data_IF_706290980720
#
_entry.id   IF_706290980720
#
_cell.length_a   1.000
_cell.length_b   1.000
_cell.length_c   1.000
_cell.angle_alpha   90.00
_cell.angle_beta   90.00
_cell.angle_gamma   90.00
#
_symmetry.space_group_name_H-M   'P 1'
#
loop_
_entity.id
_entity.type
_entity.pdbx_description
1 polymer ?
#
# COMPACT_ATOMS: atom_id res chain seq x y z
N UNK A 1 6.21 -21.30 -22.71
CA UNK A 1 6.17 -19.89 -22.10
C UNK A 1 4.59 -19.75 -21.35
N UNK A 2 4.36 -19.97 -20.00
CA UNK A 2 3.60 -20.07 -19.28
C UNK A 2 3.78 -18.53 -18.62
N UNK A 3 2.86 -18.08 -18.36
CA UNK A 3 2.56 -16.21 -17.84
C UNK A 3 2.25 -17.06 -16.10
N UNK A 4 2.89 -16.57 -15.45
CA UNK A 4 2.88 -16.87 -14.38
C UNK A 4 3.10 -15.35 -13.63
N UNK A 5 1.94 -14.84 -12.66
CA UNK A 5 2.18 -13.47 -11.80
C UNK A 5 2.44 -14.39 -10.67
N UNK A 6 3.58 -14.33 -9.69
CA UNK A 6 3.86 -14.34 -8.19
C UNK A 6 3.22 -13.14 -7.32
N UNK A 7 2.45 -12.80 -7.00
CA UNK A 7 2.51 -11.16 -5.92
C UNK A 7 2.82 -12.19 -4.68
N UNK A 8 3.65 -11.47 -3.72
CA UNK A 8 3.98 -11.37 -2.44
C UNK A 8 2.94 -10.97 -1.60
N UNK A 9 2.48 -11.36 -0.09
CA UNK A 9 2.36 -10.49 0.60
C UNK A 9 2.71 -11.08 2.07
N UNK A 10 3.36 -10.40 2.42
CA UNK A 10 3.45 -11.09 4.22
C UNK A 10 2.25 -10.33 5.18
N UNK A 11 1.91 -11.67 5.57
CA UNK A 11 0.71 -11.81 6.00
C UNK A 11 0.65 -11.57 7.71
N UNK A 12 -0.28 -10.52 8.17
CA UNK A 12 0.22 -10.90 9.64
C UNK A 12 -1.16 -11.09 10.46
N UNK A 13 -1.15 -11.77 12.10
CA UNK A 13 -2.15 -12.40 12.22
C UNK A 13 -2.72 -11.04 13.29
N UNK A 14 -4.07 -10.01 12.81
CA UNK A 14 -4.43 -9.32 13.92
C UNK A 14 -5.59 -10.01 14.54
N UNK A 15 -5.39 -9.96 15.69
CA UNK A 15 -5.94 -10.02 16.81
C UNK A 15 -7.44 -9.02 17.35
N UNK A 16 -7.66 -8.47 16.95
CA UNK A 16 -8.74 -7.63 17.05
C UNK A 16 -10.10 -7.53 16.62
N UNK A 17 -10.64 -8.00 17.62
CA UNK A 17 -12.40 -8.42 17.37
C UNK A 17 -12.69 -7.95 16.61
N UNK A 18 -13.90 -8.19 15.33
CA UNK A 18 -14.82 -8.51 14.84
C UNK A 18 -15.05 -8.94 13.72
N UNK A 19 -15.57 -10.27 13.67
CA UNK A 19 -16.17 -10.88 12.60
C UNK A 19 -14.99 -11.97 11.83
N UNK A 20 -14.75 -13.42 11.46
CA UNK A 20 -14.48 -14.67 11.44
C UNK A 20 -12.71 -14.05 11.33
N UNK A 21 -11.90 -15.37 12.25
CA UNK A 21 -10.62 -15.56 12.02
C UNK A 21 -10.34 -15.47 10.34
N UNK A 22 -9.73 -14.18 10.04
CA UNK A 22 -9.46 -13.98 8.59
C UNK A 22 -7.84 -14.04 8.61
N UNK A 23 -7.14 -14.53 7.88
CA UNK A 23 -5.82 -13.56 7.55
C UNK A 23 -5.68 -12.49 6.85
N UNK A 24 -5.59 -11.54 7.40
CA UNK A 24 -5.46 -10.29 6.58
C UNK A 24 -4.05 -10.21 5.38
N UNK A 25 -4.84 -10.85 4.34
CA UNK A 25 -4.31 -10.71 3.17
C UNK A 25 -4.07 -9.48 2.44
N UNK A 26 -2.67 -8.35 1.80
CA UNK A 26 -3.17 -7.32 1.51
C UNK A 26 -2.89 -7.36 -0.01
N UNK A 27 -4.05 -7.88 -0.67
CA UNK A 27 -4.73 -7.18 -1.99
C UNK A 27 -5.38 -8.73 -2.97
N UNK A 28 -6.20 -8.31 -3.47
CA UNK A 28 -6.37 -9.24 -4.36
C UNK A 28 -6.15 -8.45 -5.82
N UNK A 29 -5.73 -9.49 -6.32
CA UNK A 29 -4.77 -8.87 -7.94
C UNK A 29 -5.95 -9.43 -8.86
N UNK A 30 -7.35 -8.62 -9.57
CA UNK A 30 -7.86 -8.95 -10.81
C UNK A 30 -7.14 -8.12 -11.77
N UNK A 31 -6.04 -9.49 -12.38
CA UNK A 31 -5.00 -9.18 -13.25
C UNK A 31 -6.18 -9.14 -14.77
N UNK A 32 -6.99 -8.52 -14.89
CA UNK A 32 -7.54 -8.08 -16.58
C UNK A 32 -6.26 -7.42 -17.40
N UNK A 33 -5.04 -7.62 -17.61
CA UNK A 33 -4.31 -7.45 -18.99
C UNK A 33 -3.21 -8.39 -18.48
N UNK A 34 -2.69 -8.31 -20.30
CA UNK A 34 -1.34 -9.54 -20.34
C UNK A 34 -0.10 -8.90 -19.92
N UNK A 35 1.06 -9.66 -19.33
CA UNK A 35 2.25 -9.93 -19.33
C UNK A 35 2.90 -8.93 -17.88
N UNK A 36 3.21 -9.58 -17.00
CA UNK A 36 4.38 -8.73 -16.32
C UNK A 36 5.04 -10.92 -15.46
N UNK A 37 6.37 -10.86 -15.58
CA UNK A 37 7.68 -10.31 -15.97
C UNK A 37 8.66 -9.52 -14.23
N UNK A 38 8.38 -10.74 -13.49
CA UNK A 38 9.24 -10.66 -12.31
C UNK A 38 10.45 -8.87 -12.48
N UNK A 39 10.11 -8.71 -11.59
CA UNK A 39 11.32 -7.88 -11.07
C UNK A 39 12.05 -7.56 -9.82
N UNK A 40 12.66 -8.47 -9.56
CA UNK A 40 13.53 -9.08 -8.49
C UNK A 40 14.68 -7.96 -7.69
N UNK A 41 14.58 -6.56 -8.81
CA UNK A 41 15.72 -5.69 -8.40
C UNK A 41 15.59 -5.03 -7.19
N UNK A 42 13.85 -4.83 -6.46
CA UNK A 42 14.29 -3.19 -5.77
C UNK A 42 14.69 -3.80 -4.26
N UNK A 43 14.38 -5.40 -3.91
CA UNK A 43 15.43 -4.89 -2.70
C UNK A 43 16.98 -5.67 -2.64
N UNK A 44 17.23 -6.39 -4.08
CA UNK A 44 18.53 -6.06 -4.72
C UNK A 44 19.60 -4.86 -4.28
N UNK A 45 18.83 -4.06 -5.00
CA UNK A 45 19.08 -2.07 -4.63
C UNK A 45 19.59 -1.70 -3.12
N UNK A 46 19.11 -2.21 -2.29
CA UNK A 46 19.53 -1.72 -1.23
C UNK A 46 20.30 -2.59 0.12
N UNK A 47 21.45 -2.88 -0.50
CA UNK A 47 22.55 -3.33 0.35
C UNK A 47 21.78 -3.14 1.84
N UNK A 48 21.97 -4.57 2.50
CA UNK A 48 21.21 -4.28 3.76
C UNK A 48 20.12 -4.37 4.40
N UNK A 49 19.21 -4.20 3.84
CA UNK A 49 17.79 -3.68 4.06
C UNK A 49 16.93 -5.43 4.33
N UNK A 50 16.30 -5.88 5.49
CA UNK A 50 15.64 -7.36 5.36
C UNK A 50 14.47 -7.05 6.38
N UNK A 51 13.32 -7.86 6.29
CA UNK A 51 12.09 -8.06 6.95
C UNK A 51 12.41 -8.66 8.03
N UNK A 52 12.04 -8.18 9.38
CA UNK A 52 12.23 -9.29 10.65
C UNK A 52 11.17 -10.18 10.91
N UNK A 53 11.56 -11.50 11.00
CA UNK A 53 10.35 -12.39 11.14
C UNK A 53 11.37 -13.43 12.38
N UNK A 54 10.03 -14.02 12.92
CA UNK A 54 9.84 -15.08 13.86
C UNK A 54 10.17 -14.69 15.00
N UNK A 55 10.86 -15.43 15.68
CA UNK A 55 11.23 -14.91 17.13
C UNK A 55 9.81 -14.70 18.35
N UNK A 56 10.41 -13.16 18.52
CA UNK A 56 9.79 -12.37 19.27
C UNK A 56 8.72 -10.84 17.99
N UNK A 57 9.27 -10.84 16.71
CA UNK A 57 8.41 -10.61 15.77
C UNK A 57 7.10 -10.74 15.65
N UNK A 58 6.11 -9.49 14.86
CA UNK A 58 4.75 -10.15 15.22
C UNK A 58 4.46 -11.12 13.51
N UNK A 59 5.39 -11.15 12.54
CA UNK A 59 5.50 -12.20 11.46
C UNK A 59 5.45 -13.11 11.93
N UNK A 60 4.88 -13.93 12.15
CA UNK A 60 5.34 -15.84 12.48
C UNK A 60 5.07 -17.09 11.64
N UNK A 61 4.49 -16.38 10.50
CA UNK A 61 3.99 -17.30 9.46
C UNK A 61 4.43 -16.48 8.24
N UNK A 62 5.12 -16.98 6.88
CA UNK A 62 4.57 -16.67 5.29
C UNK A 62 3.64 -17.36 4.65
N UNK A 63 2.74 -16.49 3.86
CA UNK A 63 1.91 -17.21 3.00
C UNK A 63 2.08 -16.72 1.70
N UNK A 64 2.04 -17.95 0.76
CA UNK A 64 1.79 -17.57 -0.93
C UNK A 64 0.78 -17.60 -1.03
N UNK A 65 0.57 -16.44 -1.79
CA UNK A 65 -1.02 -16.59 -3.02
C UNK A 65 -0.21 -16.07 -4.46
N UNK A 66 -0.40 -17.66 -4.88
CA UNK A 66 -0.22 -17.78 -6.37
C UNK A 66 -1.73 -17.51 -7.09
N UNK A 67 -1.95 -16.74 -7.91
CA UNK A 67 -2.96 -16.21 -9.11
C UNK A 67 -3.01 -16.77 -10.24
N UNK A 68 -3.49 -18.06 -10.52
CA UNK A 68 -3.50 -18.65 -12.02
C UNK A 68 -4.59 -18.19 -12.88
N UNK A 69 -4.23 -17.17 -13.68
CA UNK A 69 -5.09 -16.92 -14.94
C UNK A 69 -6.24 -18.16 -15.87
N UNK A 70 -5.37 -19.14 -15.96
CA UNK A 70 -6.11 -21.12 -16.66
C UNK A 70 -5.77 -21.83 -15.33
N UNK A 71 -6.78 -22.38 -15.34
CA UNK A 71 -6.15 -23.97 -14.84
C UNK A 71 -5.01 -24.76 -15.30
N UNK A 72 -3.98 -24.80 -13.94
CA UNK A 72 -3.15 -25.58 -14.52
C UNK A 72 -2.94 -27.25 -13.90
N UNK A 73 -2.13 -27.99 -14.68
CA UNK A 73 -1.72 -29.62 -13.76
C UNK A 73 -1.23 -28.99 -13.11
N UNK A 74 -0.56 -30.28 -12.27
CA UNK A 74 0.49 -30.42 -11.29
C UNK A 74 1.19 -29.17 -11.55
N UNK A 75 1.50 -28.25 -10.72
CA UNK A 75 2.42 -27.06 -10.04
C UNK A 75 3.32 -27.11 -9.12
N UNK A 76 4.18 -26.40 -9.33
CA UNK A 76 5.23 -26.13 -8.28
C UNK A 76 5.73 -24.66 -7.98
N UNK A 77 4.99 -24.10 -8.55
CA UNK A 77 5.31 -22.29 -8.24
C UNK A 77 5.69 -22.10 -6.69
N UNK A 78 6.55 -21.42 -6.51
CA UNK A 78 6.99 -21.06 -5.41
C UNK A 78 8.17 -19.61 -5.48
N UNK A 79 8.45 -19.25 -4.29
CA UNK A 79 9.69 -18.19 -4.13
C UNK A 79 10.68 -19.19 -2.82
N UNK A 80 11.95 -19.00 -3.50
CA UNK A 80 12.72 -19.15 -2.50
C UNK A 80 13.01 -17.62 -2.13
N UNK A 81 13.25 -17.66 -0.79
CA UNK A 81 13.70 -16.61 0.27
C UNK A 81 14.92 -17.18 1.14
N UNK A 82 16.11 -15.84 0.96
CA UNK A 82 17.34 -15.98 1.57
C UNK A 82 16.83 -15.42 2.79
N UNK A 83 17.62 -16.11 3.92
CA UNK A 83 17.59 -15.60 4.85
C UNK A 83 18.48 -15.70 5.84
N UNK A 84 18.86 -14.78 7.12
CA UNK A 84 19.96 -14.64 8.06
C UNK A 84 19.93 -14.93 9.19
N UNK A 85 20.31 -15.28 10.38
CA UNK A 85 20.12 -14.95 11.97
C UNK A 85 21.28 -13.33 11.91
N UNK A 86 22.08 -13.72 11.52
CA UNK A 86 22.70 -11.82 11.40
C UNK A 86 21.40 -10.65 11.53
N UNK A 87 22.15 -9.70 12.56
CA UNK A 87 21.25 -8.79 12.76
C UNK A 87 21.57 -7.78 11.44
N UNK A 88 20.21 -7.55 10.93
CA UNK A 88 20.05 -6.17 9.62
C UNK A 88 20.34 -4.85 10.61
N UNK A 89 21.41 -4.24 10.08
CA UNK A 89 21.13 -2.71 9.99
C UNK A 89 20.09 -1.92 10.10
N UNK A 90 19.67 -2.53 8.79
CA UNK A 90 18.07 -1.74 8.57
C UNK A 90 16.69 -2.91 8.55
N UNK A 91 15.59 -2.41 8.75
CA UNK A 91 14.55 -3.21 8.84
C UNK A 91 13.41 -2.58 8.02
N UNK A 92 13.03 -3.51 7.27
CA UNK A 92 11.89 -3.21 6.33
C UNK A 92 10.69 -3.22 6.99
N UNK A 93 9.46 -2.48 6.69
CA UNK A 93 8.32 -2.96 7.01
C UNK A 93 7.20 -2.52 6.26
N UNK A 94 6.15 -2.31 6.31
CA UNK A 94 5.28 -1.47 5.29
C UNK A 94 3.72 -1.14 6.05
N UNK A 95 3.77 0.13 5.43
CA UNK A 95 2.73 0.86 6.25
C UNK A 95 1.58 0.79 4.58
N UNK A 96 0.46 0.49 5.53
CA UNK A 96 -1.06 0.45 4.45
C UNK A 96 -1.77 1.48 4.70
N UNK A 97 -2.27 2.31 3.85
CA UNK A 97 -2.83 3.65 3.16
C UNK A 97 -4.31 3.17 2.79
N UNK A 98 -5.26 2.88 3.37
CA UNK A 98 -6.43 2.73 2.96
C UNK A 98 -7.97 3.20 3.25
N UNK A 99 -8.95 3.12 2.88
CA UNK A 99 -10.15 4.09 2.51
C UNK A 99 -11.21 3.05 2.80
N UNK A 100 -12.28 3.93 3.33
CA UNK A 100 -13.96 3.40 3.20
C UNK A 100 -14.48 3.92 2.54
N UNK A 101 -15.77 3.82 2.24
CA UNK A 101 -16.91 5.12 1.63
C UNK A 101 -17.30 4.63 0.28
N UNK A 102 -18.28 4.58 -0.13
CA UNK A 102 -18.59 4.89 -1.41
C UNK A 102 -18.79 5.24 -2.90
N UNK A 103 -18.21 4.62 -3.65
CA UNK A 103 -18.51 5.17 -5.39
C UNK A 103 -19.38 5.05 -5.52
N UNK A 104 -20.09 6.06 -5.87
CA UNK A 104 -21.52 6.55 -6.46
C UNK A 104 -21.60 6.10 -7.96
N UNK A 105 -22.61 6.11 -8.25
CA UNK A 105 -22.85 5.94 -9.63
C UNK A 105 -22.54 7.08 -10.66
N UNK A 106 -22.14 6.94 -12.21
CA UNK A 106 -21.31 8.01 -12.70
C UNK A 106 -21.12 8.84 -12.70
N UNK A 107 -19.65 9.01 -11.72
CA UNK A 107 -19.25 10.08 -10.78
C UNK A 107 -17.77 9.74 -10.85
N UNK A 108 -16.81 10.79 -11.15
CA UNK A 108 -15.46 10.87 -10.88
C UNK A 108 -15.44 11.34 -9.48
N UNK A 109 -14.87 10.76 -8.19
CA UNK A 109 -14.16 10.95 -6.98
C UNK A 109 -13.08 10.31 -6.51
N UNK A 110 -12.64 11.17 -5.54
CA UNK A 110 -11.44 11.02 -4.72
C UNK A 110 -12.27 10.69 -3.52
N UNK A 111 -10.61 9.54 -3.25
CA UNK A 111 -10.83 8.53 -1.81
C UNK A 111 -9.19 8.89 -1.18
N UNK A 112 -9.45 9.27 -0.03
CA UNK A 112 -7.96 9.93 0.61
C UNK A 112 -8.19 10.00 2.01
N UNK A 113 -6.91 9.56 2.48
CA UNK A 113 -6.22 9.29 3.95
C UNK A 113 -5.25 10.15 4.00
N UNK A 114 -5.15 10.56 5.22
CA UNK A 114 -4.60 10.87 5.98
C UNK A 114 -3.89 10.87 7.27
N UNK A 115 -3.06 10.64 7.79
CA UNK A 115 -1.96 10.20 8.75
C UNK A 115 -0.99 11.02 9.47
N UNK A 116 -0.79 11.22 11.07
CA UNK A 116 0.34 11.69 11.64
C UNK A 116 1.44 10.57 12.14
N UNK A 117 1.85 10.45 11.55
CA UNK A 117 3.27 9.91 12.25
C UNK A 117 3.56 10.11 13.90
N UNK A 118 2.64 9.56 14.30
CA UNK A 118 2.93 9.74 16.14
C UNK A 118 4.26 9.38 16.78
N UNK A 119 4.55 7.98 16.33
CA UNK A 119 6.06 7.28 17.18
C UNK A 119 7.29 7.77 16.56
N UNK A 120 8.22 7.78 17.43
CA UNK A 120 9.38 8.73 17.25
C UNK A 120 10.28 7.54 16.22
N UNK A 121 9.92 7.39 14.65
CA UNK A 121 10.35 6.33 13.60
C UNK A 121 11.15 7.28 12.52
N UNK A 122 11.88 7.01 12.45
CA UNK A 122 12.33 7.24 10.85
C UNK A 122 12.66 6.87 9.82
N UNK A 123 11.73 6.59 8.83
CA UNK A 123 11.60 5.98 8.00
C UNK A 123 11.89 6.25 6.62
N UNK A 124 12.07 5.59 5.63
CA UNK A 124 13.09 5.72 4.18
C UNK A 124 12.15 4.96 3.24
N UNK A 125 11.45 5.51 2.89
CA UNK A 125 10.21 4.62 1.49
C UNK A 125 10.87 4.54 1.05
N UNK A 126 10.81 3.24 -0.21
CA UNK A 126 11.74 2.87 -0.95
C UNK A 126 10.91 1.92 -2.46
N UNK A 127 9.68 1.81 -1.36
CA UNK A 127 8.78 1.13 -2.65
C UNK A 127 7.29 1.28 -2.51
N UNK A 128 6.68 1.07 -3.56
CA UNK A 128 5.02 1.05 -3.50
C UNK A 128 4.64 0.41 -4.40
N UNK A 129 3.07 0.04 -3.73
CA UNK A 129 1.87 -0.76 -4.26
C UNK A 129 0.74 -0.25 -4.43
N UNK A 130 0.11 0.42 -5.42
CA UNK A 130 -0.79 0.98 -5.11
C UNK A 130 -1.93 -0.60 -5.95
N UNK A 131 -2.99 -0.47 -5.01
CA UNK A 131 -4.65 -1.41 -5.30
C UNK A 131 -5.32 -0.85 -5.46
N UNK A 132 -6.26 -0.89 -6.59
CA UNK A 132 -8.11 -0.94 -6.52
C UNK A 132 -8.39 -2.02 -7.36
N UNK A 133 -9.71 -2.32 -7.41
CA UNK A 133 -10.17 -2.72 -8.41
C UNK A 133 -10.38 -2.39 -9.37
N UNK A 134 -11.54 -2.05 -10.05
CA UNK A 134 -11.93 -1.94 -11.50
C UNK A 134 -11.93 -0.60 -12.26
N UNK A 135 -12.21 0.49 -11.41
CA UNK A 135 -12.51 2.33 -11.37
C UNK A 135 -11.28 2.95 -11.02
N UNK A 136 -10.11 2.21 -10.25
CA UNK A 136 -8.85 3.40 -10.74
C UNK A 136 -8.23 3.66 -11.58
N UNK A 137 -7.70 5.12 -11.74
CA UNK A 137 -7.46 5.63 -12.59
C UNK A 137 -5.73 6.45 -12.02
N UNK A 138 -5.81 7.04 -10.82
CA UNK A 138 -4.33 6.98 -10.18
C UNK A 138 -4.66 7.14 -8.88
N UNK A 139 -3.57 6.52 -8.26
CA UNK A 139 -3.31 6.36 -6.89
C UNK A 139 -1.90 6.74 -6.35
N UNK A 140 -1.97 7.80 -5.76
CA UNK A 140 -0.67 8.54 -5.47
C UNK A 140 -0.68 8.59 -3.34
N UNK A 141 0.39 8.93 -3.13
CA UNK A 141 0.93 9.21 -1.62
C UNK A 141 1.92 10.35 -1.63
N UNK A 142 1.69 11.23 -0.97
CA UNK A 142 2.67 12.37 -0.10
C UNK A 142 3.21 11.77 1.32
N UNK A 143 4.15 13.44 1.66
CA UNK A 143 4.33 13.22 2.88
C UNK A 143 4.34 14.63 2.79
N UNK A 144 3.00 15.31 3.90
CA UNK A 144 3.10 16.83 4.00
C UNK A 144 3.54 17.13 5.03
N UNK A 145 3.63 18.52 4.91
CA UNK A 145 4.59 19.40 6.04
C UNK A 145 4.14 21.11 6.37
N UNK A 146 2.95 21.20 7.74
CA UNK A 146 3.08 22.34 8.10
C UNK A 146 4.35 23.38 7.88
N UNK A 147 4.36 24.49 6.98
CA UNK A 147 5.33 25.52 7.31
C UNK A 147 4.80 26.39 8.17
N UNK A 148 5.78 27.64 8.62
CA UNK A 148 5.67 28.00 9.66
C UNK A 148 4.33 29.52 9.16
N UNK A 149 4.19 29.37 7.87
CA UNK A 149 3.25 30.34 7.38
C UNK A 149 1.87 29.64 7.47
N UNK A 150 1.75 28.16 8.09
CA UNK A 150 0.42 27.53 8.30
C UNK A 150 0.42 27.26 6.96
N UNK A 151 1.03 27.10 5.78
CA UNK A 151 0.62 26.24 4.48
C UNK A 151 1.11 24.91 4.67
N UNK A 152 0.68 23.79 3.59
CA UNK A 152 1.12 22.65 3.49
C UNK A 152 2.02 22.57 2.23
N UNK A 153 3.13 22.15 2.75
CA UNK A 153 4.34 21.65 1.79
C UNK A 153 4.42 20.16 1.45
N UNK A 154 3.50 19.43 -0.05
CA UNK A 154 3.43 18.34 -0.26
C UNK A 154 4.26 17.75 -0.90
N UNK A 155 5.18 16.69 -0.84
CA UNK A 155 6.21 15.84 -1.55
C UNK A 155 5.90 14.66 -2.06
N UNK A 156 5.73 14.80 -2.81
CA UNK A 156 5.73 13.15 -3.63
C UNK A 156 6.23 12.18 -3.80
N UNK A 157 5.52 10.71 -2.76
CA UNK A 157 6.62 9.80 -2.36
C UNK A 157 6.54 9.13 -4.17
N UNK A 158 5.13 9.03 -4.96
CA UNK A 158 5.06 8.55 -5.77
C UNK A 158 3.58 7.97 -6.77
N UNK A 159 3.63 8.07 -7.79
CA UNK A 159 1.96 7.96 -8.57
C UNK A 159 2.00 6.86 -9.40
N UNK A 160 0.97 6.23 -9.48
CA UNK A 160 0.89 5.08 -10.26
C UNK A 160 -0.56 4.60 -10.61
N UNK A 161 -0.82 4.55 -12.01
CA UNK A 161 -2.00 3.94 -12.55
C UNK A 161 -2.35 2.38 -12.60
N UNK A 162 -3.22 2.27 -11.43
CA UNK A 162 -3.70 0.83 -9.71
C UNK A 162 -4.11 -0.24 -11.55
N UNK A 163 -4.09 -0.12 -12.14
CA UNK A 163 -4.89 -1.12 -12.96
C UNK A 163 -3.33 -1.51 -14.31
N UNK A 164 -2.68 -0.86 -14.22
CA UNK A 164 -1.15 -0.99 -14.56
C UNK A 164 -0.57 -2.82 -13.10
N UNK A 165 -0.08 -3.26 -14.07
CA UNK A 165 0.18 -4.83 -13.13
C UNK A 165 1.38 -4.58 -11.58
N UNK A 166 0.51 -4.94 -10.82
CA UNK A 166 0.18 -4.32 -9.40
C UNK A 166 1.72 -5.14 -8.47
N UNK A 167 3.08 -4.83 -8.91
CA UNK A 167 4.15 -5.36 -7.69
C UNK A 167 4.40 -4.08 -7.75
N UNK A 168 5.11 -4.62 -6.60
CA UNK A 168 6.12 -3.11 -5.54
C UNK A 168 6.97 -2.38 -6.73
N UNK A 169 6.92 -0.95 -6.77
CA UNK A 169 7.62 -0.17 -7.94
C UNK A 169 8.64 0.84 -6.67
N UNK A 170 9.72 0.96 -7.50
CA UNK A 170 10.52 2.37 -7.11
C UNK A 170 10.00 3.51 -6.53
N UNK A 171 9.87 4.32 -5.20
CA UNK A 171 9.18 5.40 -5.07
C UNK A 171 9.58 6.51 -6.33
N UNK A 172 9.59 7.88 -6.63
CA UNK A 172 9.64 8.72 -7.52
C UNK A 172 11.41 9.16 -6.58
N UNK A 173 11.66 9.48 -5.24
CA UNK A 173 12.75 10.11 -4.33
C UNK A 173 13.00 9.33 -3.16
N UNK A 174 13.77 8.47 -3.44
CA UNK A 174 14.55 7.77 -2.19
C UNK A 174 15.56 8.25 -0.86
N UNK A 175 15.45 10.09 -1.79
CA UNK A 175 15.76 10.96 -0.66
C UNK A 175 14.61 11.86 0.33
N UNK A 176 13.31 11.13 0.38
CA UNK A 176 12.54 11.22 1.47
C UNK A 176 12.90 10.44 2.51
N UNK A 177 12.48 11.57 3.88
CA UNK A 177 13.22 10.75 5.09
C UNK A 177 11.40 11.12 5.75
N UNK A 178 10.85 10.32 6.77
CA UNK A 178 9.56 10.37 7.27
C UNK A 178 9.64 10.44 8.73
N UNK A 179 9.53 11.01 9.45
CA UNK A 179 9.74 11.80 11.07
C UNK A 179 8.60 11.87 11.64
N UNK A 180 8.64 11.26 13.31
CA UNK A 180 7.22 11.88 13.72
C UNK A 180 6.98 13.26 13.42
N UNK A 181 5.58 13.55 13.40
CA UNK A 181 4.97 14.92 13.35
C UNK A 181 4.65 15.15 12.34
N UNK A 182 5.52 14.76 10.90
CA UNK A 182 5.07 14.41 9.44
C UNK A 182 3.83 13.72 9.34
N UNK A 183 3.05 14.16 8.32
CA UNK A 183 2.32 13.57 7.99
C UNK A 183 1.57 12.74 6.16
N UNK A 184 1.17 11.84 6.38
CA UNK A 184 1.49 10.84 5.05
C UNK A 184 0.00 10.64 5.19
N UNK A 185 -0.39 11.09 3.67
CA UNK A 185 -1.45 10.90 2.85
C UNK A 185 -1.25 10.75 1.26
N UNK A 186 -2.49 9.69 1.26
CA UNK A 186 -2.75 8.72 -0.06
C UNK A 186 -4.23 9.29 -0.57
N UNK A 187 -4.14 9.23 -1.99
CA UNK A 187 -5.26 9.47 -2.98
C UNK A 187 -5.31 8.77 -3.93
N UNK A 188 -6.61 8.04 -3.50
CA UNK A 188 -7.29 7.41 -5.20
C UNK A 188 -7.70 8.17 -5.80
N UNK A 189 -7.81 8.56 -7.31
CA UNK A 189 -8.82 9.09 -8.34
C UNK A 189 -9.61 8.01 -8.69
N UNK A 190 -10.77 7.58 -8.71
CA UNK A 190 -11.56 6.88 -9.18
C UNK A 190 -13.14 7.10 -10.23
N UNK A 191 -13.15 6.93 -11.72
CA UNK A 191 -13.98 6.88 -12.12
C UNK A 191 -15.65 5.77 -12.61
N UNK A 192 -16.18 6.67 -11.87
CA UNK A 192 -17.34 5.10 -12.03
C UNK A 192 -18.33 5.29 -13.13
N UNK A 193 -18.08 4.67 -14.34
CA UNK A 193 -19.37 4.78 -15.41
C UNK A 193 -20.48 4.20 -15.29
N UNK A 194 -20.88 3.35 -14.18
CA UNK A 194 -21.72 2.29 -14.35
C UNK A 194 -22.61 2.99 -13.51
N UNK A 195 -23.97 2.20 -13.85
CA UNK A 195 -25.77 3.03 -13.15
C UNK A 195 -25.68 2.18 -11.80
N UNK A 196 -24.29 1.97 -11.07
CA UNK A 196 -24.64 1.32 -9.72
C UNK A 196 -23.47 2.21 -8.94
N UNK A 197 -23.69 2.09 -7.61
CA UNK A 197 -22.59 2.18 -6.39
C UNK A 197 -21.62 1.05 -6.08
N UNK A 198 -20.44 1.62 -6.06
CA UNK A 198 -19.24 0.35 -5.48
C UNK A 198 -19.01 0.72 -4.05
N UNK A 199 -19.43 -0.27 -2.82
CA UNK A 199 -18.42 0.01 -1.51
C UNK A 199 -16.94 -0.13 -1.56
N UNK A 200 -16.60 0.27 -1.04
CA UNK A 200 -15.16 -0.38 -0.41
C UNK A 200 -15.25 -1.43 0.58
N UNK A 201 -14.38 -2.58 -0.16
CA UNK A 201 -14.55 -4.16 0.36
C UNK A 201 -13.92 -4.89 -0.28
N UNK A 202 -13.85 -6.18 0.24
CA UNK A 202 -12.26 -7.72 -0.47
C UNK A 202 -12.87 -8.60 -1.37
N UNK A 203 -13.97 -8.44 -2.08
CA UNK A 203 -14.60 -8.98 -2.78
C UNK A 203 -14.29 -8.16 -3.99
N UNK A 204 -13.98 -9.17 -5.33
CA UNK A 204 -14.26 -8.54 -6.82
C UNK A 204 -15.58 -7.60 -7.45
N UNK A 205 -16.29 -8.18 -6.58
CA UNK A 205 -17.91 -6.93 -6.99
C UNK A 205 -17.59 -5.50 -6.36
N UNK A 206 -16.47 -5.31 -5.40
CA UNK A 206 -16.49 -3.96 -4.17
C UNK A 206 -15.27 -2.99 -5.27
N UNK A 207 -15.05 -2.06 -5.04
CA UNK A 207 -13.66 -1.18 -5.03
C UNK A 207 -12.76 -1.41 -3.73
N UNK A 208 -11.91 -0.87 -4.20
CA UNK A 208 -10.41 -0.79 -2.94
C UNK A 208 -9.66 0.48 -2.96
N UNK A 209 -9.23 1.25 -2.21
CA UNK A 209 -8.42 2.35 -2.18
C UNK A 209 -7.10 2.01 -1.18
N UNK A 210 -6.06 0.82 -1.81
CA UNK A 210 -5.08 0.79 -0.77
C UNK A 210 -3.89 1.40 -1.57
N UNK A 211 -3.04 1.83 -0.78
CA UNK A 211 -1.30 2.36 -0.86
C UNK A 211 -0.49 1.82 0.06
N UNK A 212 0.05 0.50 -0.45
CA UNK A 212 1.19 -0.11 0.27
C UNK A 212 2.40 0.57 -0.10
N UNK A 213 3.22 1.03 0.98
CA UNK A 213 4.55 2.00 1.24
C UNK A 213 5.25 1.02 2.13
N UNK A 214 6.36 0.62 0.91
CA UNK A 214 7.71 -0.15 1.75
C UNK A 214 8.82 1.30 2.08
N UNK A 215 9.70 0.41 3.65
CA UNK A 215 10.20 1.96 3.78
C UNK A 215 11.04 0.73 4.47
N UNK A 216 12.53 1.66 4.88
CA UNK A 216 13.06 0.82 6.17
C UNK A 216 13.16 1.79 7.20
N UNK A 217 13.76 1.18 7.90
CA UNK A 217 14.15 2.07 9.46
C UNK A 217 15.77 1.86 10.17
N UNK A 218 16.64 2.81 10.24
CA UNK A 218 17.72 1.47 11.36
C UNK A 218 17.47 0.90 12.53
N UNK A 219 17.59 -0.10 12.71
CA UNK A 219 17.18 -0.68 13.50
C UNK A 219 16.08 -1.88 14.03
N UNK A 220 15.74 -1.57 14.83
CA UNK A 220 14.46 -2.34 14.79
C UNK A 220 12.30 -1.86 15.34
N UNK A 221 13.37 -0.17 15.59
CA UNK A 221 12.06 0.72 15.05
C UNK A 221 11.20 0.95 14.29
N UNK A 222 10.45 0.05 14.18
CA UNK A 222 9.90 0.08 12.80
C UNK A 222 8.10 0.51 13.14
N UNK A 223 7.23 1.28 12.96
CA UNK A 223 5.99 1.29 13.02
C UNK A 223 5.03 -0.04 13.62
N UNK A 224 4.44 0.24 14.87
CA UNK A 224 3.53 -0.43 15.74
C UNK A 224 2.36 -0.57 14.71
N UNK A 225 1.67 0.73 14.64
CA UNK A 225 0.81 0.83 14.04
C UNK A 225 0.91 1.60 12.75
N UNK A 226 1.14 0.26 11.77
CA UNK A 226 0.87 0.37 10.28
C UNK A 226 -0.03 0.67 9.33
N UNK A 227 -1.41 0.84 10.02
CA UNK A 227 -2.34 0.98 8.87
C UNK A 227 -3.14 2.39 9.04
N UNK A 228 -2.93 3.28 8.07
CA UNK A 228 -3.49 4.52 8.19
C UNK A 228 -4.81 4.72 7.27
N UNK A 229 -5.93 4.53 8.26
CA UNK A 229 -7.31 4.33 7.68
C UNK A 229 -8.24 5.76 7.62
N UNK A 230 -8.87 5.98 6.86
CA UNK A 230 -10.36 7.06 6.79
C UNK A 230 -11.09 6.44 6.16
N UNK A 231 -12.68 7.06 6.86
CA UNK A 231 -13.72 6.27 5.88
C UNK A 231 -13.81 6.73 4.44
N UNK A 232 -13.24 7.70 3.98
CA UNK A 232 -13.45 7.85 2.33
C UNK A 232 -14.62 8.82 1.83
N UNK A 233 -14.91 8.41 1.21
CA UNK A 233 -15.64 9.62 0.37
C UNK A 233 -17.14 8.88 0.49
N UNK A 234 -18.64 9.82 0.63
CA UNK A 234 -18.19 11.12 0.88
C UNK A 234 -18.20 11.49 1.95
N UNK A 235 -17.69 10.70 3.19
CA UNK A 235 -17.56 11.39 4.67
C UNK A 235 -15.81 12.35 4.67
N UNK A 236 -14.88 11.85 3.99
CA UNK A 236 -13.46 12.18 4.28
C UNK A 236 -13.49 12.56 3.12
N UNK A 237 -12.77 14.05 3.15
CA UNK A 237 -11.60 14.91 1.96
C UNK A 237 -11.07 15.35 2.96
N UNK A 238 -9.58 15.61 2.45
CA UNK A 238 -8.55 16.40 3.19
C UNK A 238 -8.74 17.81 3.65
N UNK A 239 -9.44 18.67 3.09
CA UNK A 239 -9.92 19.87 2.82
C UNK A 239 -10.72 19.73 4.29
N UNK A 240 -11.62 18.98 4.39
CA UNK A 240 -12.78 19.35 5.35
C UNK A 240 -12.38 18.92 6.64
N UNK A 241 -12.04 17.52 6.23
CA UNK A 241 -11.85 16.93 7.65
C UNK A 241 -10.20 16.35 8.15
N UNK A 242 -9.44 16.67 7.47
CA UNK A 242 -7.59 16.77 7.46
C UNK A 242 -7.68 18.02 7.99
N UNK A 243 -8.03 19.03 7.51
CA UNK A 243 -7.85 20.13 7.20
C UNK A 243 -6.94 21.11 6.51
N UNK A 244 -6.42 20.35 5.74
CA UNK A 244 -5.03 20.27 4.73
C UNK A 244 -5.03 21.04 3.45
N UNK A 245 -4.44 22.07 3.30
CA UNK A 245 -4.44 23.25 2.31
C UNK A 245 -3.66 23.08 1.12
N UNK A 246 -3.38 24.17 0.01
CA UNK A 246 -2.38 24.01 -0.83
C UNK A 246 -2.48 22.49 -1.54
N UNK A 247 -3.58 21.86 -1.63
CA UNK A 247 -3.93 20.00 -1.96
C UNK A 247 -3.84 19.90 -3.50
N UNK A 248 -2.60 19.45 -3.84
CA UNK A 248 -2.16 18.74 -5.04
C UNK A 248 -3.74 18.14 -6.02
N UNK A 249 -3.85 18.88 -7.37
CA UNK A 249 -4.71 18.78 -8.05
C UNK A 249 -4.87 17.23 -8.03
N UNK A 250 -5.93 16.50 -8.34
CA UNK A 250 -6.23 15.26 -8.67
C UNK A 250 -6.34 15.22 -10.24
N UNK A 251 -5.69 14.43 -11.11
CA UNK A 251 -5.62 14.42 -12.22
C UNK A 251 -6.45 13.00 -12.79
#
# INVERSE_FOLDING_TARGET
MTECGCDWQVCYHDSGDYLNSSYRCLGHTDQKQGKICYHPELLKVLMRVGFKVGGESDIKYLVLQVHYMKKLGPDYSGIAIESTVEPMEKTASTLLMVTGGVLPPNKKETFETACIVDEDVEMHPFALRPHTHRHGVSVAAWVVREQPDGTDKWQLIGERDPLLPQMFQPVNDTSIVIRQGDMIASRCVMVNKENKAFAMGNTGEDEMCNYYMMYWVYGDNVLKDNTCYSPGAPEYHWASEAGLNNIPPAK
#
